data_IF_485892056886
#
_entry.id   IF_485892056886
#
_cell.length_a   1.000
_cell.length_b   1.000
_cell.length_c   1.000
_cell.angle_alpha   90.00
_cell.angle_beta   90.00
_cell.angle_gamma   90.00
#
_symmetry.space_group_name_H-M   'P 1'
#
loop_
_entity.id
_entity.type
_entity.pdbx_description
1 polymer ?
#
# COMPACT_ATOMS: atom_id res chain seq x y z
N UNK A 1 69.04 -54.33 10.28
CA UNK A 1 69.13 -53.49 9.13
C UNK A 1 67.29 -53.60 8.74
N UNK A 2 66.51 -52.55 8.99
CA UNK A 2 66.17 -51.57 8.34
C UNK A 2 64.83 -50.59 9.73
N UNK A 3 65.72 -50.32 10.79
CA UNK A 3 64.96 -49.45 12.20
C UNK A 3 64.27 -48.08 11.37
N UNK A 4 63.83 -48.00 9.99
CA UNK A 4 63.23 -47.06 9.73
C UNK A 4 61.73 -47.37 8.62
N UNK A 5 61.24 -48.35 9.21
CA UNK A 5 59.89 -48.58 8.73
C UNK A 5 58.61 -48.04 9.57
N UNK A 6 58.99 -47.72 11.04
CA UNK A 6 58.00 -47.83 11.74
C UNK A 6 57.49 -46.04 12.00
N UNK A 7 57.86 -45.42 10.89
CA UNK A 7 58.17 -43.53 11.10
C UNK A 7 57.13 -43.06 10.15
N UNK A 8 56.85 -44.10 8.91
CA UNK A 8 55.44 -43.71 7.99
C UNK A 8 53.97 -43.99 7.72
N UNK A 9 53.81 -44.60 8.93
CA UNK A 9 52.10 -44.95 9.12
C UNK A 9 51.41 -43.59 10.26
N UNK A 10 52.18 -43.08 10.60
CA UNK A 10 51.46 -43.04 12.06
C UNK A 10 51.47 -41.36 11.33
N UNK A 11 51.98 -40.88 10.07
CA UNK A 11 51.86 -39.17 9.16
C UNK A 11 50.73 -39.43 8.56
N UNK A 12 49.78 -40.26 8.24
CA UNK A 12 48.41 -40.32 7.49
C UNK A 12 47.09 -40.11 8.04
N UNK A 13 47.03 -40.13 9.48
CA UNK A 13 46.16 -40.36 10.52
C UNK A 13 45.87 -38.72 10.64
N UNK A 14 46.34 -38.06 11.07
CA UNK A 14 46.45 -36.61 11.53
C UNK A 14 45.86 -35.45 10.23
N UNK A 15 45.18 -35.90 9.79
CA UNK A 15 44.57 -34.91 8.91
C UNK A 15 43.02 -35.01 8.61
N UNK A 16 42.44 -35.15 9.14
CA UNK A 16 40.83 -35.63 9.40
C UNK A 16 40.13 -34.87 10.61
N UNK A 17 40.82 -33.64 11.16
CA UNK A 17 40.50 -32.94 11.85
C UNK A 17 39.72 -31.56 11.18
N UNK A 18 38.72 -30.98 10.83
CA UNK A 18 37.73 -30.22 10.48
C UNK A 18 38.75 -29.02 11.53
N UNK A 19 39.62 -28.36 10.88
CA UNK A 19 40.00 -27.35 11.88
C UNK A 19 38.86 -26.38 11.49
N UNK A 20 37.94 -26.30 13.32
CA UNK A 20 37.30 -25.35 13.49
C UNK A 20 37.61 -24.16 13.52
N UNK A 21 37.96 -23.24 12.30
CA UNK A 21 38.72 -22.31 11.91
C UNK A 21 37.00 -21.41 12.55
N UNK A 22 37.05 -20.16 13.89
CA UNK A 22 35.85 -20.00 14.69
C UNK A 22 35.65 -19.29 12.92
N UNK A 23 34.08 -19.24 12.89
CA UNK A 23 33.49 -18.03 12.24
C UNK A 23 33.94 -16.98 12.99
N UNK A 24 34.05 -16.25 12.61
CA UNK A 24 33.29 -14.64 13.75
C UNK A 24 31.96 -14.79 13.93
N UNK A 25 31.81 -15.16 15.36
CA UNK A 25 30.52 -15.09 15.80
C UNK A 25 29.85 -13.81 15.16
N UNK A 26 28.67 -14.16 14.59
CA UNK A 26 27.69 -13.65 13.38
C UNK A 26 27.64 -12.65 14.29
N UNK A 27 28.65 -11.58 14.47
CA UNK A 27 28.72 -10.19 14.88
C UNK A 27 27.66 -9.63 15.01
N UNK A 28 26.67 -9.51 15.87
CA UNK A 28 25.15 -9.09 16.07
C UNK A 28 24.98 -7.90 14.71
N UNK A 29 24.50 -8.02 13.53
CA UNK A 29 23.80 -6.90 12.67
C UNK A 29 22.39 -6.18 14.10
N UNK A 30 22.82 -5.93 15.03
CA UNK A 30 21.80 -5.18 15.79
C UNK A 30 21.47 -3.80 14.75
N UNK A 31 20.53 -4.79 13.95
CA UNK A 31 20.05 -3.41 12.85
C UNK A 31 18.69 -3.22 14.10
N UNK A 32 19.07 -2.04 14.63
CA UNK A 32 18.25 -0.89 15.12
C UNK A 32 16.98 -0.21 14.42
N UNK A 33 16.25 -1.39 14.21
CA UNK A 33 15.54 -1.06 13.07
C UNK A 33 14.60 0.36 14.29
N UNK A 34 14.89 1.64 13.47
CA UNK A 34 14.37 2.46 13.98
C UNK A 34 13.05 2.32 14.28
N UNK A 35 12.65 2.42 15.69
CA UNK A 35 11.41 1.90 16.17
C UNK A 35 10.67 3.19 15.58
N UNK A 36 9.29 2.36 14.36
CA UNK A 36 9.02 2.89 13.99
C UNK A 36 7.72 3.50 15.12
N UNK A 37 7.59 5.12 15.30
CA UNK A 37 6.40 5.49 15.88
C UNK A 37 5.49 5.06 15.21
N UNK A 38 4.17 4.12 16.19
CA UNK A 38 3.07 3.90 15.39
C UNK A 38 2.41 5.56 15.52
N UNK A 39 1.77 5.90 14.10
CA UNK A 39 0.85 6.79 13.74
C UNK A 39 -0.18 7.22 14.78
N UNK A 40 -0.23 8.73 15.48
CA UNK A 40 -1.01 8.68 16.12
C UNK A 40 -2.68 8.48 15.77
N UNK A 41 -3.72 7.65 15.74
CA UNK A 41 -4.97 7.77 14.83
C UNK A 41 -5.61 8.53 15.95
N UNK A 42 -6.28 9.42 15.42
CA UNK A 42 -7.50 10.48 16.77
C UNK A 42 -8.22 9.63 17.38
N UNK A 43 -8.72 9.98 18.57
CA UNK A 43 -9.59 9.12 19.10
C UNK A 43 -10.80 9.24 18.92
N UNK A 44 -11.64 10.28 18.48
CA UNK A 44 -12.67 10.40 17.77
C UNK A 44 -12.71 9.59 16.74
N UNK A 45 -11.76 8.99 15.90
CA UNK A 45 -12.05 7.93 14.79
C UNK A 45 -12.33 6.69 15.06
N UNK A 46 -11.92 5.79 16.38
CA UNK A 46 -12.61 4.89 17.12
C UNK A 46 -13.94 4.57 16.82
N UNK A 47 -14.81 5.75 16.92
CA UNK A 47 -16.30 5.51 16.75
C UNK A 47 -16.83 6.15 15.36
N UNK A 48 -15.67 6.69 14.55
CA UNK A 48 -16.15 7.08 13.18
C UNK A 48 -17.49 6.18 11.76
N UNK A 49 -17.91 7.22 11.58
CA UNK A 49 -18.61 6.05 10.35
C UNK A 49 -18.39 6.38 9.21
N UNK A 50 -17.82 5.26 8.44
CA UNK A 50 -17.47 5.14 7.01
C UNK A 50 -18.02 5.09 6.21
N UNK A 51 -18.12 5.85 5.42
CA UNK A 51 -18.98 5.24 4.02
C UNK A 51 -18.03 5.30 2.97
N UNK A 52 -18.07 4.41 2.03
CA UNK A 52 -17.19 3.86 0.74
C UNK A 52 -17.94 4.58 -0.40
N UNK A 53 -17.77 5.13 -1.21
CA UNK A 53 -17.61 5.82 -2.34
C UNK A 53 -17.63 5.48 -4.13
N UNK A 54 -18.15 5.23 -4.33
CA UNK A 54 -18.11 4.75 -5.73
C UNK A 54 -18.18 5.53 -6.44
N UNK A 55 -17.54 6.26 -6.89
CA UNK A 55 -18.12 7.70 -7.98
C UNK A 55 -18.62 7.58 -9.32
N UNK A 56 -18.19 6.83 -9.77
CA UNK A 56 -18.59 6.32 -11.34
C UNK A 56 -20.44 5.17 -11.01
N UNK A 57 -20.70 4.65 -9.62
CA UNK A 57 -21.95 4.11 -9.79
C UNK A 57 -22.86 4.56 -8.51
N UNK A 58 -22.47 5.69 -7.78
CA UNK A 58 -23.01 6.67 -7.16
C UNK A 58 -23.92 7.70 -7.73
N UNK A 59 -24.21 8.03 -8.78
CA UNK A 59 -24.89 8.75 -9.70
C UNK A 59 -24.66 7.90 -10.79
N UNK A 60 -26.10 8.81 -11.80
CA UNK A 60 -26.23 8.16 -13.37
C UNK A 60 -24.89 8.87 -14.16
N UNK A 61 -24.69 9.97 -14.04
CA UNK A 61 -23.20 11.05 -14.24
C UNK A 61 -22.06 10.72 -14.22
N UNK A 62 -21.93 9.70 -13.00
CA UNK A 62 -20.66 8.89 -12.23
C UNK A 62 -19.39 10.38 -11.70
N UNK A 63 -19.63 11.40 -11.48
CA UNK A 63 -18.84 12.87 -11.46
C UNK A 63 -18.82 13.60 -9.75
N UNK A 64 -18.17 14.00 -9.97
CA UNK A 64 -17.74 14.26 -8.53
C UNK A 64 -18.45 15.66 -8.14
N UNK A 65 -18.85 16.28 -9.61
CA UNK A 65 -20.06 17.30 -9.55
C UNK A 65 -21.17 17.09 -8.95
N UNK A 66 -22.14 15.83 -9.60
CA UNK A 66 -23.10 15.44 -9.48
C UNK A 66 -22.92 14.62 -8.22
N UNK A 67 -22.13 14.00 -8.01
CA UNK A 67 -21.44 13.82 -6.15
C UNK A 67 -22.30 15.01 -5.40
N UNK A 68 -21.46 15.90 -5.26
CA UNK A 68 -21.35 16.50 -4.46
C UNK A 68 -23.14 16.89 -4.11
N UNK A 69 -23.57 17.50 -4.49
CA UNK A 69 -25.12 17.35 -4.43
C UNK A 69 -26.12 16.66 -3.21
N UNK A 70 -24.86 15.61 -2.81
CA UNK A 70 -25.30 14.63 -2.21
C UNK A 70 -25.18 15.02 -0.82
N UNK A 71 -24.00 15.48 -0.42
CA UNK A 71 -23.25 15.50 0.96
C UNK A 71 -24.16 15.80 2.16
N UNK A 72 -25.19 16.86 1.90
CA UNK A 72 -26.17 17.07 2.75
C UNK A 72 -26.78 15.59 3.57
N UNK A 73 -26.93 15.46 2.66
CA UNK A 73 -27.80 14.29 3.03
C UNK A 73 -27.00 12.68 3.72
N UNK A 74 -25.40 12.95 3.29
CA UNK A 74 -24.92 11.73 4.25
C UNK A 74 -23.90 12.46 5.33
N UNK A 75 -24.34 13.56 5.83
CA UNK A 75 -23.94 14.38 6.82
C UNK A 75 -25.19 13.65 7.66
N UNK A 76 -26.25 14.06 7.00
CA UNK A 76 -27.34 13.93 7.82
C UNK A 76 -27.68 12.55 8.41
N UNK A 77 -27.19 11.60 7.83
CA UNK A 77 -27.42 9.90 7.75
C UNK A 77 -26.02 9.94 9.16
N UNK A 78 -25.16 10.70 9.38
CA UNK A 78 -23.85 10.66 10.32
C UNK A 78 -22.78 9.88 9.77
N UNK A 79 -22.84 10.27 8.64
CA UNK A 79 -20.88 10.09 7.99
C UNK A 79 -20.31 10.81 8.69
N UNK A 80 -19.04 10.43 8.76
CA UNK A 80 -18.12 11.17 9.51
C UNK A 80 -16.67 10.78 7.91
N UNK A 81 -16.67 10.12 7.54
CA UNK A 81 -15.47 9.84 6.40
C UNK A 81 -16.00 9.34 5.25
N UNK A 82 -15.71 10.15 4.34
CA UNK A 82 -16.08 9.55 2.42
C UNK A 82 -14.72 8.75 2.46
N UNK A 83 -15.11 7.44 2.27
CA UNK A 83 -13.62 6.91 1.59
C UNK A 83 -13.95 6.49 0.42
N UNK A 84 -13.30 7.37 -0.93
CA UNK A 84 -13.41 7.24 -2.26
C UNK A 84 -12.48 6.03 -2.92
N UNK A 85 -13.31 5.03 -3.68
CA UNK A 85 -12.18 4.23 -4.48
C UNK A 85 -11.29 5.10 -5.39
N UNK A 86 -10.63 4.40 -6.19
CA UNK A 86 -9.58 4.48 -6.94
C UNK A 86 -9.84 6.10 -7.94
N UNK A 87 -9.63 6.86 -7.51
CA UNK A 87 -10.10 8.08 -8.63
C UNK A 87 -9.17 8.50 -9.95
N UNK A 88 -8.24 7.85 -9.79
CA UNK A 88 -7.31 7.48 -11.25
C UNK A 88 -7.56 6.81 -12.68
N UNK A 89 -7.02 7.45 -13.63
CA UNK A 89 -7.25 6.85 -14.88
C UNK A 89 -6.83 5.35 -14.94
N UNK A 90 -7.67 4.69 -15.34
CA UNK A 90 -8.00 3.16 -15.50
C UNK A 90 -7.35 2.37 -17.05
N UNK A 91 -6.57 1.91 -16.82
CA UNK A 91 -5.18 1.12 -18.29
C UNK A 91 -6.43 0.23 -18.92
N UNK A 92 -5.89 0.30 -20.54
CA UNK A 92 -6.75 -0.20 -21.02
C UNK A 92 -6.25 -1.35 -21.60
N UNK A 93 -5.05 -1.78 -21.62
CA UNK A 93 -4.23 -2.56 -21.93
C UNK A 93 -4.92 -4.17 -20.79
N UNK A 94 -5.63 -4.82 -21.49
CA UNK A 94 -6.02 -6.82 -21.01
C UNK A 94 -7.52 -6.24 -19.77
N UNK A 95 -7.91 -4.65 -20.43
CA UNK A 95 -8.95 -4.38 -19.66
C UNK A 95 -10.20 -5.40 -19.48
N UNK A 96 -10.72 -5.56 -18.24
CA UNK A 96 -12.10 -6.41 -17.85
C UNK A 96 -13.12 -5.76 -17.99
N UNK A 97 -14.32 -6.40 -19.01
CA UNK A 97 -15.07 -5.34 -19.45
C UNK A 97 -15.23 -4.00 -19.74
N UNK A 98 -16.13 -3.26 -20.46
CA UNK A 98 -15.92 -2.23 -21.20
C UNK A 98 -15.41 -1.15 -20.53
N UNK A 99 -15.51 -1.11 -19.30
CA UNK A 99 -15.35 0.04 -18.02
C UNK A 99 -14.05 -0.36 -17.36
N UNK A 100 -13.75 -1.31 -17.34
CA UNK A 100 -12.27 -1.59 -16.08
C UNK A 100 -12.67 -1.65 -14.91
N UNK A 101 -11.37 -2.11 -14.33
CA UNK A 101 -11.72 -2.29 -12.98
C UNK A 101 -10.80 -0.73 -11.88
N UNK A 102 -11.65 -0.68 -11.69
CA UNK A 102 -10.78 1.22 -10.79
C UNK A 102 -9.90 0.87 -9.87
N UNK A 103 -9.21 -0.57 -9.48
CA UNK A 103 -7.54 -0.93 -8.97
C UNK A 103 -6.73 -0.88 -10.01
N UNK A 104 -6.93 -0.85 -11.44
CA UNK A 104 -5.98 -1.10 -12.85
C UNK A 104 -5.94 0.17 -12.89
N UNK A 105 -4.91 1.25 -11.93
CA UNK A 105 -4.86 2.20 -12.43
C UNK A 105 -3.30 2.31 -13.80
N UNK A 106 -3.53 3.19 -14.42
CA UNK A 106 -2.47 3.69 -15.11
C UNK A 106 -1.34 4.71 -15.10
N UNK A 107 -2.00 5.81 -14.14
CA UNK A 107 -1.53 6.84 -13.49
C UNK A 107 -1.71 7.63 -12.32
N UNK A 108 -0.81 7.60 -11.43
CA UNK A 108 -1.28 8.01 -10.00
C UNK A 108 -1.34 9.29 -9.91
N UNK A 109 -0.32 9.80 -11.05
CA UNK A 109 -0.68 11.64 -10.90
C UNK A 109 -1.49 12.34 -11.73
N UNK A 110 -2.61 11.64 -11.86
CA UNK A 110 -3.30 12.24 -13.19
C UNK A 110 -5.21 11.69 -11.98
N UNK A 111 -6.25 12.09 -12.24
CA UNK A 111 -7.69 11.96 -12.34
C UNK A 111 -8.00 11.49 -13.09
N UNK A 112 -9.12 10.59 -13.01
CA UNK A 112 -9.31 10.04 -13.99
C UNK A 112 -10.90 11.03 -15.00
N UNK A 113 -10.55 11.17 -16.18
CA UNK A 113 -11.60 11.84 -16.83
C UNK A 113 -12.61 11.93 -16.57
N UNK A 114 -13.56 10.71 -16.72
CA UNK A 114 -14.47 10.37 -16.58
C UNK A 114 -15.31 10.98 -15.51
N UNK A 115 -14.74 10.77 -13.98
CA UNK A 115 -15.00 11.49 -12.78
C UNK A 115 -15.08 13.08 -12.53
N UNK A 116 -13.71 13.87 -13.47
CA UNK A 116 -13.87 15.35 -13.98
C UNK A 116 -12.24 15.64 -13.56
N UNK A 117 -12.02 16.86 -13.13
CA UNK A 117 -11.15 17.29 -13.13
C UNK A 117 -10.28 17.27 -11.55
N UNK A 118 -9.06 17.05 -11.63
CA UNK A 118 -8.67 17.77 -9.93
C UNK A 118 -9.00 18.27 -9.27
N UNK A 119 -9.54 19.72 -9.86
CA UNK A 119 -9.45 20.84 -9.28
C UNK A 119 -11.84 21.18 -8.89
N UNK A 120 -11.66 20.30 -9.83
CA UNK A 120 -13.05 19.70 -8.98
C UNK A 120 -13.03 18.41 -7.90
N UNK A 121 -12.25 17.83 -8.26
CA UNK A 121 -12.06 16.78 -6.86
C UNK A 121 -11.57 17.67 -5.65
N UNK A 122 -10.81 18.68 -5.54
CA UNK A 122 -10.10 19.30 -4.49
C UNK A 122 -11.59 20.34 -4.39
N UNK A 123 -11.88 20.77 -4.79
CA UNK A 123 -13.88 21.26 -4.38
C UNK A 123 -14.71 20.80 -3.71
N UNK A 124 -15.06 19.62 -4.28
CA UNK A 124 -15.40 18.54 -3.33
C UNK A 124 -14.69 18.19 -2.21
N UNK A 125 -13.53 18.03 -1.90
CA UNK A 125 -12.97 17.44 -0.39
C UNK A 125 -12.79 19.07 0.12
N UNK A 126 -12.59 19.94 -0.48
CA UNK A 126 -13.40 21.49 0.59
C UNK A 126 -14.42 21.68 1.44
N UNK A 127 -15.59 21.08 0.17
CA UNK A 127 -16.82 21.04 1.30
C UNK A 127 -16.97 20.27 2.08
N UNK A 128 -16.18 18.86 1.75
CA UNK A 128 -16.59 17.91 2.84
C UNK A 128 -16.36 17.72 3.98
N UNK A 129 -15.08 18.92 4.17
CA UNK A 129 -14.24 19.31 5.44
C UNK A 129 -15.11 20.60 5.87
N UNK A 130 -15.54 21.81 5.27
CA UNK A 130 -16.57 22.11 5.37
C UNK A 130 -17.74 21.55 6.40
N UNK A 131 -18.05 20.68 5.86
CA UNK A 131 -19.73 19.99 6.74
C UNK A 131 -18.56 19.51 8.12
N UNK A 132 -17.54 19.52 8.10
CA UNK A 132 -16.90 18.70 9.14
C UNK A 132 -16.72 17.04 9.26
N UNK A 133 -16.92 16.66 7.80
CA UNK A 133 -16.68 15.33 7.48
C UNK A 133 -14.79 15.27 6.95
N UNK A 134 -14.48 14.07 6.91
CA UNK A 134 -13.46 13.37 6.47
C UNK A 134 -13.13 12.77 4.61
N UNK A 135 -11.73 12.79 4.09
CA UNK A 135 -12.17 12.07 2.97
C UNK A 135 -10.25 11.14 3.11
N UNK A 136 -10.82 9.91 2.75
CA UNK A 136 -9.69 8.75 2.35
C UNK A 136 -9.74 8.31 0.95
N UNK A 137 -8.51 8.07 0.13
CA UNK A 137 -8.33 7.77 -1.11
C UNK A 137 -7.99 6.56 -1.00
N UNK A 138 -8.53 5.33 -1.78
CA UNK A 138 -8.07 4.14 -2.08
C UNK A 138 -6.72 4.28 -2.92
N UNK A 139 -5.64 4.11 -2.15
CA UNK A 139 -4.27 4.12 -2.53
C UNK A 139 -3.92 2.06 -3.12
N UNK A 140 -3.90 1.76 -4.53
CA UNK A 140 -3.13 0.36 -4.82
C UNK A 140 -1.51 0.15 -4.57
N UNK A 141 -0.59 0.35 -3.77
CA UNK A 141 0.66 0.08 -4.64
C UNK A 141 0.75 -1.49 -4.56
N UNK A 142 0.26 -2.02 -4.53
CA UNK A 142 0.38 -3.57 -4.67
C UNK A 142 0.76 -4.01 -6.40
N UNK A 143 0.29 -3.17 -7.34
CA UNK A 143 0.05 -3.02 -8.69
C UNK A 143 -0.08 -2.06 -9.30
N UNK A 144 0.20 -2.21 -10.84
CA UNK A 144 -0.73 -0.82 -11.87
C UNK A 144 -1.02 -1.80 -12.88
N UNK A 145 -1.72 -0.91 -13.60
CA UNK A 145 -2.80 -1.87 -14.90
C UNK A 145 -1.10 -2.07 -15.93
N UNK A 146 -1.88 -2.67 -16.84
CA UNK A 146 -0.27 -2.71 -18.28
C UNK A 146 -0.67 -1.50 -19.14
N UNK A 147 -1.06 -0.28 -19.15
CA UNK A 147 -0.41 0.79 -19.76
C UNK A 147 -0.71 1.90 -18.68
#
# INVERSE_FOLDING_TARGET
>A
MKKYLSIFCALAIALLLPQSCGSPANEAADQTVASIEKPRVPDWAKNAVLYEVNIRQFTPEGTFKAFEAHLPRLKEMGVDILWFMPIHPISKVKRKGSLGSPYAVADYYAVNPDYGTLDEFKELVKKIHNMGMYVIIDWVPNHTGWD
#
